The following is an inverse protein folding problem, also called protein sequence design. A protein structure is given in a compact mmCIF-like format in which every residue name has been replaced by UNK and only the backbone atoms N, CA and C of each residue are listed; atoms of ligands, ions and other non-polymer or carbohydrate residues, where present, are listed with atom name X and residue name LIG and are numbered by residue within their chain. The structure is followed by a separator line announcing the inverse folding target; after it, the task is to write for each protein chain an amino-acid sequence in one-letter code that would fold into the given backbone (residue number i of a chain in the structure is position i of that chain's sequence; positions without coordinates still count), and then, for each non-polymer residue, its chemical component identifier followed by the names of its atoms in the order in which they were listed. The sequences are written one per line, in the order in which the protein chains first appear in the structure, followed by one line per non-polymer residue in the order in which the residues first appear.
data_IF_497744175582
#
_entry.id   IF_497744175582
#
_cell.length_a   1.000
_cell.length_b   1.000
_cell.length_c   1.000
_cell.angle_alpha   90.00
_cell.angle_beta   90.00
_cell.angle_gamma   90.00
#
_symmetry.space_group_name_H-M   'P 1'
#
loop_
_entity.id
_entity.type
_entity.pdbx_description
1 polymer ?
#
# COMPACT_ATOMS: atom_id res chain seq x y z
N UNK A 1 -10.64 -26.58 23.31
CA UNK A 1 -10.93 -25.69 22.62
C UNK A 1 -9.60 -24.83 22.16
N UNK A 2 -9.66 -24.26 21.10
CA UNK A 2 -8.38 -23.36 20.59
C UNK A 2 -8.92 -21.99 20.98
N UNK A 3 -7.42 -21.27 21.66
CA UNK A 3 -7.45 -20.21 22.19
C UNK A 3 -6.63 -19.48 21.18
N UNK A 4 -7.03 -18.15 20.59
CA UNK A 4 -5.72 -16.85 20.05
C UNK A 4 -4.69 -16.76 20.25
N UNK A 5 -4.80 -16.84 21.81
CA UNK A 5 -3.56 -16.68 23.03
C UNK A 5 -2.91 -17.78 22.73
N UNK A 6 -2.89 -18.73 22.19
CA UNK A 6 -2.06 -19.75 21.33
C UNK A 6 -1.24 -19.84 19.96
N UNK A 7 -1.76 -19.01 19.54
CA UNK A 7 -1.67 -18.26 17.80
C UNK A 7 -2.60 -17.64 17.24
N UNK A 8 -2.05 -17.19 16.49
CA UNK A 8 -2.87 -15.69 15.50
C UNK A 8 -2.89 -17.17 14.35
N UNK A 9 -2.33 -17.86 14.27
CA UNK A 9 -2.57 -18.46 12.42
C UNK A 9 -2.81 -20.28 12.78
N UNK A 10 -3.95 -20.56 12.07
CA UNK A 10 -4.66 -21.87 12.03
C UNK A 10 -4.35 -22.47 10.64
N UNK A 11 -4.03 -23.93 10.75
CA UNK A 11 -3.74 -24.43 9.13
C UNK A 11 -4.70 -26.07 9.28
N UNK A 12 -5.96 -25.44 8.27
CA UNK A 12 -6.74 -26.90 8.59
C UNK A 12 -6.23 -27.72 7.15
N UNK A 13 -5.85 -28.74 7.15
CA UNK A 13 -5.52 -29.77 6.19
C UNK A 13 -6.82 -29.63 4.91
N UNK A 14 -6.69 -29.35 3.83
CA UNK A 14 -7.53 -30.20 2.80
C UNK A 14 -7.11 -31.42 1.82
N UNK A 15 -7.91 -31.91 1.84
CA UNK A 15 -7.15 -33.00 0.11
C UNK A 15 -7.76 -32.44 -0.82
N UNK A 16 -6.43 -32.39 -1.60
CA UNK A 16 -7.29 -32.20 -3.11
C UNK A 16 -6.95 -33.79 -3.98
N UNK A 17 -8.04 -34.15 -4.58
CA UNK A 17 -7.86 -35.65 -5.38
C UNK A 17 -7.15 -34.85 -6.60
N UNK A 18 -6.68 -36.29 -7.44
CA UNK A 18 -6.37 -36.47 -8.93
C UNK A 18 -7.48 -35.76 -9.71
N UNK A 19 -7.26 -35.35 -10.52
CA UNK A 19 -8.38 -34.60 -11.36
C UNK A 19 -9.11 -33.73 -11.03
N UNK A 20 -8.61 -32.75 -10.24
CA UNK A 20 -9.12 -31.53 -9.77
C UNK A 20 -8.99 -30.21 -10.59
N UNK A 21 -9.98 -29.33 -10.76
CA UNK A 21 -10.15 -28.52 -11.84
C UNK A 21 -10.22 -27.46 -11.09
N UNK A 22 -11.34 -27.27 -9.90
CA UNK A 22 -10.94 -26.16 -9.06
C UNK A 22 -11.22 -26.65 -7.45
N UNK A 23 -10.79 -26.09 -6.79
CA UNK A 23 -10.59 -26.20 -5.65
C UNK A 23 -11.76 -24.55 -4.89
N UNK A 24 -12.80 -25.08 -4.37
CA UNK A 24 -13.96 -23.87 -3.82
C UNK A 24 -13.78 -24.37 -1.98
N UNK A 25 -13.30 -23.17 -1.54
CA UNK A 25 -13.52 -22.51 -0.09
C UNK A 25 -14.69 -21.76 0.12
N UNK A 26 -15.07 -22.14 1.41
CA UNK A 26 -16.48 -21.26 1.85
C UNK A 26 -15.98 -21.47 3.48
N UNK A 27 -15.99 -20.23 4.26
CA UNK A 27 -15.56 -19.72 5.86
C UNK A 27 -16.92 -19.17 5.70
N UNK A 28 -17.78 -19.93 6.64
CA UNK A 28 -19.09 -19.35 7.53
C UNK A 28 -18.83 -19.03 9.22
N UNK A 29 -19.00 -18.03 9.55
CA UNK A 29 -19.16 -17.82 11.18
C UNK A 29 -19.87 -16.68 11.01
N UNK A 30 -20.08 -16.14 12.44
CA UNK A 30 -20.71 -14.81 12.93
C UNK A 30 -19.90 -14.00 12.83
N UNK A 31 -19.83 -12.81 11.44
CA UNK A 31 -19.29 -11.50 11.45
C UNK A 31 -19.53 -10.83 12.08
N UNK A 32 -20.55 -10.74 13.08
CA UNK A 32 -20.48 -9.58 14.21
C UNK A 32 -19.58 -9.92 15.66
N UNK A 33 -19.39 -11.33 15.99
CA UNK A 33 -18.87 -11.43 17.03
C UNK A 33 -17.47 -11.72 16.76
N UNK A 34 -16.58 -11.48 15.44
CA UNK A 34 -15.36 -11.54 15.17
C UNK A 34 -14.79 -11.58 13.83
N UNK A 35 -13.10 -11.33 13.88
CA UNK A 35 -12.70 -11.96 12.16
C UNK A 35 -12.18 -12.25 11.93
N UNK A 36 -12.28 -13.26 11.30
CA UNK A 36 -10.96 -14.49 10.34
C UNK A 36 -10.73 -14.30 8.73
N UNK A 37 -9.83 -14.50 8.82
CA UNK A 37 -9.10 -14.13 7.91
C UNK A 37 -9.11 -15.86 6.93
N UNK A 38 -9.27 -15.44 5.75
CA UNK A 38 -9.00 -16.47 4.82
C UNK A 38 -7.69 -16.93 3.93
N UNK A 39 -6.65 -17.40 3.68
CA UNK A 39 -5.95 -18.00 3.09
C UNK A 39 -5.87 -19.21 2.88
N UNK A 40 -4.57 -19.76 1.79
CA UNK A 40 -4.27 -20.67 1.13
C UNK A 40 -3.01 -21.12 0.97
N UNK A 41 -2.38 -22.40 1.07
CA UNK A 41 -1.05 -23.07 0.81
C UNK A 41 -0.97 -24.28 -0.03
N UNK A 42 -0.50 -24.08 -1.23
CA UNK A 42 -0.39 -26.04 -1.73
C UNK A 42 0.28 -26.60 -0.52
N UNK A 43 0.80 -27.86 -1.45
CA UNK A 43 1.17 -29.32 -0.59
C UNK A 43 2.27 -28.74 0.06
N UNK A 44 3.29 -28.31 -0.73
CA UNK A 44 4.66 -28.08 0.06
C UNK A 44 4.41 -26.67 0.79
N UNK A 45 3.48 -26.00 0.62
CA UNK A 45 3.45 -24.99 1.59
C UNK A 45 4.06 -23.41 0.93
N UNK A 46 3.95 -23.58 -0.34
CA UNK A 46 3.92 -22.45 -1.28
C UNK A 46 2.35 -21.82 -1.19
N UNK A 47 2.73 -20.52 -1.75
CA UNK A 47 1.46 -19.61 -1.67
C UNK A 47 0.84 -19.48 -2.66
N UNK A 48 -0.50 -19.77 -2.20
CA UNK A 48 -1.89 -19.59 -3.24
C UNK A 48 -2.98 -18.57 -3.02
N UNK A 49 -3.02 -17.90 -1.89
CA UNK A 49 -3.62 -16.75 -1.46
C UNK A 49 -4.13 -15.97 -0.34
N UNK A 50 -4.71 -15.19 -0.23
CA UNK A 50 -4.86 -14.19 0.80
C UNK A 50 -5.66 -13.31 0.44
N UNK A 51 -7.02 -13.42 1.18
CA UNK A 51 -8.10 -12.48 1.18
C UNK A 51 -8.13 -11.83 2.56
N UNK A 52 -7.45 -11.84 3.49
CA UNK A 52 -7.91 -11.55 5.02
C UNK A 52 -9.35 -11.90 5.26
N UNK A 53 -10.22 -11.09 5.88
CA UNK A 53 -11.68 -11.08 6.37
C UNK A 53 -12.56 -10.84 4.89
N UNK A 54 -12.27 -10.17 3.71
CA UNK A 54 -12.64 -9.77 2.76
C UNK A 54 -13.80 -10.51 1.90
N UNK A 55 -13.46 -11.89 1.89
CA UNK A 55 -13.90 -12.98 1.24
C UNK A 55 -14.75 -14.05 1.97
N UNK A 56 -15.91 -14.64 1.74
CA UNK A 56 -16.70 -16.19 2.64
C UNK A 56 -16.18 -17.04 1.40
N UNK A 57 -16.00 -16.85 0.32
CA UNK A 57 -16.14 -17.91 -0.63
C UNK A 57 -15.06 -17.69 -1.45
N UNK A 58 -14.12 -18.10 -2.10
CA UNK A 58 -12.53 -18.28 -3.14
C UNK A 58 -12.56 -19.61 -3.54
N UNK A 59 -12.64 -19.56 -4.95
CA UNK A 59 -12.46 -20.62 -6.02
C UNK A 59 -10.86 -20.19 -6.39
N UNK A 60 -10.06 -21.40 -6.70
CA UNK A 60 -8.73 -21.73 -7.15
C UNK A 60 -8.88 -22.41 -8.64
N UNK A 61 -8.18 -22.54 -9.58
CA UNK A 61 -8.89 -23.42 -10.35
C UNK A 61 -6.64 -22.77 -11.34
N UNK A 62 -6.60 -23.68 -12.26
CA UNK A 62 -5.16 -23.34 -13.12
C UNK A 62 -5.42 -22.37 -14.05
N UNK A 63 -5.96 -22.20 -14.78
CA UNK A 63 -6.31 -20.27 -15.66
C UNK A 63 -6.60 -19.17 -14.79
N UNK A 64 -7.21 -19.43 -13.58
CA UNK A 64 -7.70 -18.35 -13.24
C UNK A 64 -8.02 -18.51 -11.41
N UNK A 65 -8.20 -17.34 -10.37
CA UNK A 65 -8.87 -17.42 -9.32
C UNK A 65 -9.29 -16.73 -8.78
N UNK A 66 -9.81 -16.93 -7.24
CA UNK A 66 -10.59 -15.19 -6.97
C UNK A 66 -9.57 -14.59 -6.71
N UNK A 67 -9.94 -13.18 -6.65
CA UNK A 67 -9.08 -11.98 -6.38
C UNK A 67 -8.61 -12.01 -5.51
N UNK A 68 -7.49 -11.73 -4.73
CA UNK A 68 -6.72 -12.24 -3.37
C UNK A 68 -5.65 -14.04 -3.61
N UNK A 69 -6.06 -14.81 -4.44
CA UNK A 69 -5.20 -15.65 -4.67
C UNK A 69 -5.16 -16.12 -6.32
N UNK A 70 -3.93 -16.91 -6.29
CA UNK A 70 -3.30 -17.42 -7.40
C UNK A 70 -3.72 -18.59 -8.17
N UNK A 71 -3.66 -18.03 -9.85
CA UNK A 71 -4.38 -19.54 -11.07
C UNK A 71 -3.38 -20.06 -10.83
N UNK A 72 -3.17 -21.47 -11.13
CA UNK A 72 -2.02 -22.50 -11.29
C UNK A 72 -2.89 -23.53 -10.93
N UNK A 73 -2.00 -25.07 -11.58
CA UNK A 73 -2.05 -26.36 -11.24
C UNK A 73 -2.67 -27.11 -10.23
N UNK A 74 -3.98 -27.74 -10.33
CA UNK A 74 -4.00 -28.22 -8.71
C UNK A 74 -3.75 -29.65 -8.00
N UNK A 75 -2.11 -29.37 -7.43
CA UNK A 75 -1.66 -31.03 -7.97
C UNK A 75 -2.29 -31.83 -6.81
N UNK A 76 -2.47 -33.05 -6.82
CA UNK A 76 -2.94 -33.46 -5.75
C UNK A 76 -2.35 -34.23 -4.37
N UNK A 77 -2.60 -34.38 -3.37
CA UNK A 77 -2.32 -34.02 -1.56
C UNK A 77 -2.81 -32.97 -0.98
N UNK A 78 -2.38 -33.16 0.13
CA UNK A 78 -2.73 -32.03 1.20
C UNK A 78 -2.43 -30.83 1.35
N UNK A 79 -3.37 -29.73 1.04
CA UNK A 79 -3.52 -28.74 0.74
C UNK A 79 -3.44 -27.66 2.50
N UNK A 80 -3.16 -26.31 2.53
CA UNK A 80 -3.30 -26.16 3.71
C UNK A 80 -4.46 -24.59 3.70
N UNK A 81 -5.56 -24.67 4.17
CA UNK A 81 -6.43 -23.68 4.95
C UNK A 81 -5.48 -22.80 5.87
N UNK A 82 -5.69 -21.23 5.80
CA UNK A 82 -4.83 -20.70 6.84
C UNK A 82 -6.38 -19.88 7.09
N UNK A 83 -6.29 -19.71 8.38
CA UNK A 83 -7.02 -18.94 9.52
C UNK A 83 -6.46 -17.88 10.16
N UNK A 84 -6.63 -16.87 10.11
CA UNK A 84 -5.96 -15.85 11.43
C UNK A 84 -7.16 -15.47 12.07
N UNK A 85 -6.94 -15.75 13.22
CA UNK A 85 -7.68 -15.25 14.29
C UNK A 85 -7.23 -13.72 14.92
N UNK A 86 -8.26 -12.78 13.85
CA UNK A 86 -7.68 -11.39 13.95
C UNK A 86 -8.59 -10.61 14.99
N UNK A 87 -9.68 -11.14 15.39
CA UNK A 87 -10.39 -10.21 16.53
C UNK A 87 -11.41 -11.54 16.95
N UNK A 88 -10.98 -12.57 17.82
CA UNK A 88 -11.47 -13.41 18.33
C UNK A 88 -11.77 -12.95 19.51
N UNK A 89 -12.95 -13.18 19.87
CA UNK A 89 -13.75 -13.25 21.75
C UNK A 89 -12.98 -14.36 22.19
N UNK A 90 -12.63 -13.85 23.69
CA UNK A 90 -11.82 -15.07 24.63
C UNK A 90 -12.34 -16.08 24.83
N UNK A 91 -14.15 -16.07 24.79
CA UNK A 91 -14.67 -16.99 24.86
C UNK A 91 -14.97 -18.15 23.82
N UNK A 92 -13.89 -17.99 22.58
CA UNK A 92 -14.56 -18.21 21.08
C UNK A 92 -15.50 -18.23 20.32
N UNK A 93 -15.64 -18.21 18.97
CA UNK A 93 -16.89 -18.21 18.16
C UNK A 93 -16.69 -19.52 17.54
N UNK A 94 -17.89 -20.02 16.68
CA UNK A 94 -17.54 -20.90 16.03
C UNK A 94 -17.58 -20.76 14.37
N UNK A 95 -16.87 -21.51 13.80
CA UNK A 95 -17.19 -21.12 12.27
C UNK A 95 -16.71 -22.56 11.71
N UNK A 96 -17.09 -22.95 10.24
CA UNK A 96 -16.83 -23.90 9.36
C UNK A 96 -16.63 -23.18 8.25
N UNK A 97 -15.13 -24.39 7.44
CA UNK A 97 -14.95 -24.17 6.91
C UNK A 97 -15.23 -25.56 5.62
N UNK A 98 -15.61 -25.57 4.53
CA UNK A 98 -15.95 -26.13 3.33
C UNK A 98 -14.95 -26.11 2.43
N UNK A 99 -14.79 -27.45 2.10
CA UNK A 99 -13.77 -27.18 0.86
C UNK A 99 -14.34 -28.30 0.33
N UNK A 100 -14.56 -27.81 -1.49
CA UNK A 100 -15.00 -28.62 -2.24
C UNK A 100 -14.40 -28.57 -3.85
N UNK A 101 -13.88 -29.74 -4.33
CA UNK A 101 -13.19 -29.78 -5.61
C UNK A 101 -13.98 -30.25 -6.54
N UNK A 102 -13.98 -29.60 -7.74
CA UNK A 102 -14.57 -30.12 -8.84
C UNK A 102 -13.71 -30.12 -9.85
N UNK A 103 -13.68 -31.32 -10.53
CA UNK A 103 -13.70 -31.77 -12.48
C UNK A 103 -13.77 -30.67 -13.41
N UNK A 104 -14.38 -29.56 -13.17
CA UNK A 104 -15.01 -28.69 -14.39
C UNK A 104 -14.68 -27.38 -13.45
N UNK A 105 -13.74 -26.47 -13.41
CA UNK A 105 -13.93 -24.87 -13.36
C UNK A 105 -15.40 -24.10 -13.57
N UNK A 106 -15.77 -23.38 -12.77
CA UNK A 106 -17.11 -22.66 -12.74
C UNK A 106 -16.86 -21.91 -14.17
N UNK A 107 -17.43 -20.86 -14.69
CA UNK A 107 -17.58 -20.37 -16.00
C UNK A 107 -16.44 -18.70 -15.17
N UNK A 108 -15.95 -17.98 -15.80
CA UNK A 108 -14.97 -17.18 -15.29
C UNK A 108 -16.79 -15.43 -15.44
N UNK A 109 -16.58 -14.95 -14.00
CA UNK A 109 -17.50 -14.22 -13.81
C UNK A 109 -16.78 -13.08 -15.45
N UNK A 110 -18.02 -12.19 -15.86
CA UNK A 110 -17.81 -11.40 -17.55
C UNK A 110 -17.52 -9.93 -16.20
N UNK A 111 -16.44 -9.84 -15.91
CA UNK A 111 -16.30 -7.81 -15.13
C UNK A 111 -16.23 -7.56 -16.53
N UNK A 112 -16.90 -6.88 -16.85
CA UNK A 112 -16.29 -5.32 -17.91
C UNK A 112 -15.71 -4.34 -17.34
N UNK A 113 -14.79 -4.58 -18.03
CA UNK A 113 -13.19 -3.13 -18.17
C UNK A 113 -13.94 -2.22 -18.22
N UNK A 114 -13.72 -1.15 -17.30
CA UNK A 114 -13.84 0.48 -17.76
C UNK A 114 -13.20 0.49 -19.19
N UNK A 115 -13.81 1.49 -19.98
CA UNK A 115 -12.98 2.04 -20.86
C UNK A 115 -11.97 3.20 -20.31
N UNK A 116 -11.33 3.17 -21.57
CA UNK A 116 -10.55 4.44 -21.12
C UNK A 116 -10.58 5.70 -20.84
N UNK A 117 -9.51 6.13 -20.13
CA UNK A 117 -10.40 7.74 -19.40
C UNK A 117 -10.27 8.65 -20.78
N UNK A 118 -11.42 9.63 -20.72
CA UNK A 118 -11.08 10.57 -21.62
C UNK A 118 -10.15 11.63 -21.38
N UNK A 119 -9.15 12.55 -21.83
CA UNK A 119 -8.65 13.43 -21.40
C UNK A 119 -9.29 14.30 -20.99
N UNK A 120 -10.80 14.51 -21.25
CA UNK A 120 -11.62 15.68 -20.55
C UNK A 120 -11.72 15.48 -19.43
N UNK A 121 -11.85 14.36 -18.62
CA UNK A 121 -12.35 13.49 -17.66
C UNK A 121 -11.32 13.62 -16.33
N UNK A 122 -10.31 13.87 -16.93
CA UNK A 122 -8.92 14.02 -16.12
C UNK A 122 -8.54 15.65 -15.55
N UNK A 123 -8.41 15.29 -14.56
CA UNK A 123 -7.88 16.61 -13.82
C UNK A 123 -6.51 17.25 -14.06
N UNK A 124 -6.40 18.59 -14.69
CA UNK A 124 -5.03 18.77 -15.29
C UNK A 124 -3.85 18.77 -13.71
N UNK A 125 -3.26 17.93 -14.71
CA UNK A 125 -1.40 18.22 -13.40
C UNK A 125 -1.14 19.84 -13.33
N UNK A 126 -0.58 19.62 -12.04
CA UNK A 126 0.03 21.08 -11.60
C UNK A 126 1.26 20.93 -12.71
N UNK A 127 1.58 22.03 -13.19
CA UNK A 127 2.93 22.45 -13.57
C UNK A 127 4.14 22.59 -12.80
N UNK A 128 5.21 21.45 -12.75
CA UNK A 128 6.24 21.50 -11.61
C UNK A 128 7.87 21.94 -12.39
N UNK A 129 8.60 23.02 -12.00
CA UNK A 129 9.88 23.08 -12.78
C UNK A 129 10.40 21.62 -12.59
N UNK A 130 11.19 20.92 -14.13
CA UNK A 130 12.23 20.43 -14.03
C UNK A 130 13.77 19.91 -12.88
N UNK A 131 14.03 19.38 -12.87
CA UNK A 131 15.93 19.42 -12.49
C UNK A 131 16.46 18.48 -12.91
N UNK A 132 17.49 19.25 -13.70
CA UNK A 132 18.25 18.06 -14.09
C UNK A 132 18.50 17.14 -15.28
N UNK A 133 17.07 17.19 -16.29
CA UNK A 133 16.02 16.11 -16.90
C UNK A 133 15.46 15.18 -16.09
N UNK A 134 15.35 15.53 -15.02
CA UNK A 134 14.33 14.91 -14.11
C UNK A 134 12.50 15.46 -14.09
N UNK A 135 12.13 14.93 -13.94
CA UNK A 135 10.31 15.40 -13.82
C UNK A 135 9.57 15.05 -11.61
N UNK A 136 9.38 16.17 -11.51
CA UNK A 136 8.29 15.59 -10.50
C UNK A 136 6.91 14.94 -10.57
N UNK A 137 7.03 13.66 -10.16
CA UNK A 137 5.60 12.72 -10.65
C UNK A 137 4.71 13.08 -9.49
N UNK A 138 3.64 13.16 -9.42
CA UNK A 138 3.21 13.00 -8.34
C UNK A 138 1.69 11.51 -8.76
N UNK A 139 1.66 11.20 -7.11
CA UNK A 139 1.41 9.78 -7.34
C UNK A 139 0.45 9.64 -5.61
N UNK A 140 0.00 8.19 -5.52
CA UNK A 140 -0.45 7.86 -4.71
C UNK A 140 0.27 6.23 -4.04
N UNK A 141 0.74 6.08 -2.83
CA UNK A 141 2.01 4.58 -3.08
C UNK A 141 0.88 4.02 -1.50
N UNK A 142 -0.15 4.22 -1.27
CA UNK A 142 -0.90 3.63 -0.69
C UNK A 142 -2.60 3.27 -1.38
N UNK A 143 -2.91 1.81 -2.04
CA UNK A 143 -4.44 1.84 -2.10
C UNK A 143 -4.25 0.39 -2.65
N UNK A 144 -5.44 0.06 -2.22
CA UNK A 144 -6.33 -1.51 -2.71
C UNK A 144 -7.08 -1.47 -3.55
N UNK A 145 -7.42 -2.86 -3.67
CA UNK A 145 -8.08 -3.35 -5.01
C UNK A 145 -9.21 -4.41 -4.86
N UNK A 146 -10.09 -5.13 -4.95
CA UNK A 146 -10.65 -6.11 -4.44
C UNK A 146 -9.50 -7.50 -4.32
N UNK A 147 -8.54 -7.17 -4.70
CA UNK A 147 -7.67 -8.68 -4.08
C UNK A 147 -7.23 -8.60 -2.92
N UNK A 148 -7.41 -7.36 -2.02
CA UNK A 148 -7.85 -7.62 -0.65
C UNK A 148 -9.53 -7.27 -0.22
N UNK A 149 -9.28 -6.19 0.05
CA UNK A 149 -10.36 -5.33 0.99
C UNK A 149 -10.87 -4.30 0.31
N UNK A 150 -10.47 -3.48 -0.76
CA UNK A 150 -10.83 -2.52 -1.72
C UNK A 150 -11.98 -2.88 -2.10
N UNK A 151 -12.68 -2.01 -3.08
CA UNK A 151 -13.96 -2.22 -3.77
C UNK A 151 -13.93 -2.06 -5.17
N UNK A 152 -12.67 -1.82 -5.69
CA UNK A 152 -12.58 -1.24 -7.45
C UNK A 152 -11.40 -2.45 -7.80
N UNK A 153 -11.93 -3.01 -9.13
CA UNK A 153 -10.89 -4.01 -10.07
C UNK A 153 -9.84 -3.13 -10.34
N UNK A 154 -8.43 -3.54 -10.69
CA UNK A 154 -7.51 -3.01 -11.03
C UNK A 154 -7.87 -1.70 -12.10
N UNK A 155 -8.16 -1.92 -12.83
CA UNK A 155 -8.85 -1.06 -14.08
C UNK A 155 -9.60 -0.22 -13.56
N UNK A 156 -10.52 0.25 -12.79
CA UNK A 156 -11.46 0.66 -11.96
C UNK A 156 -10.25 1.90 -11.41
N UNK A 157 -9.60 1.11 -10.39
CA UNK A 157 -9.13 1.79 -9.35
C UNK A 157 -7.79 3.08 -10.10
N UNK A 158 -7.12 2.16 -11.18
CA UNK A 158 -6.15 2.66 -12.28
C UNK A 158 -7.06 3.84 -13.18
N UNK A 159 -8.50 3.95 -13.39
CA UNK A 159 -9.06 5.24 -13.79
C UNK A 159 -9.14 6.46 -12.89
N UNK A 160 -9.68 6.10 -11.63
CA UNK A 160 -10.13 6.91 -10.55
C UNK A 160 -8.67 7.83 -10.27
N UNK A 161 -7.52 6.63 -10.09
CA UNK A 161 -6.02 7.57 -10.03
C UNK A 161 -5.71 8.29 -11.33
N UNK A 162 -6.39 7.87 -12.73
CA UNK A 162 -5.86 8.63 -13.43
C UNK A 162 -6.81 9.69 -13.66
N UNK A 163 -8.22 10.04 -13.35
CA UNK A 163 -8.99 11.38 -13.17
C UNK A 163 -8.72 12.78 -11.77
N UNK A 164 -8.01 11.76 -10.75
CA UNK A 164 -7.38 12.88 -9.87
C UNK A 164 -5.86 12.99 -10.54
N UNK A 165 -5.84 13.21 -11.30
CA UNK A 165 -4.70 13.61 -12.87
C UNK A 165 -2.88 13.17 -12.24
N UNK A 166 -3.22 12.18 -11.41
CA UNK A 166 -2.21 10.95 -10.78
C UNK A 166 -1.27 10.61 -11.95
N UNK A 167 0.21 10.64 -11.67
CA UNK A 167 1.29 10.13 -12.76
C UNK A 167 1.23 8.64 -12.29
N UNK A 168 1.59 8.44 -11.03
CA UNK A 168 1.52 6.87 -10.55
C UNK A 168 0.58 6.45 -9.56
N UNK A 169 0.36 5.46 -9.59
CA UNK A 169 0.09 4.59 -8.41
C UNK A 169 0.30 3.62 -7.72
N UNK A 170 0.81 3.14 -6.35
CA UNK A 170 0.74 1.99 -5.82
C UNK A 170 -0.27 1.64 -5.76
N UNK A 171 -0.18 0.36 -6.30
CA UNK A 171 -1.23 -0.61 -5.58
C UNK A 171 -0.39 -1.37 -4.89
N UNK A 172 -1.13 -1.72 -3.45
CA UNK A 172 -0.75 -2.59 -2.41
C UNK A 172 -1.82 -3.25 -1.83
N UNK A 173 -2.35 -4.23 -2.27
CA UNK A 173 -2.87 -4.91 -1.54
C UNK A 173 -2.66 -5.88 -0.47
N UNK A 174 -3.42 -6.31 0.11
CA UNK A 174 -3.00 -7.02 1.77
C UNK A 174 -2.47 -8.43 1.54
N UNK A 175 -1.10 -9.18 2.03
CA UNK A 175 -0.72 -10.39 1.86
C UNK A 175 -0.59 -10.75 0.49
N UNK A 176 -1.03 -10.10 -1.04
CA UNK A 176 -0.99 -11.06 -1.47
C UNK A 176 -0.56 -9.97 -2.40
N UNK A 177 -0.14 -10.56 -4.25
CA UNK A 177 0.39 -10.28 -5.05
C UNK A 177 -0.38 -10.45 -6.42
N UNK A 178 -1.11 -11.07 -6.23
CA UNK A 178 -2.11 -11.89 -7.23
C UNK A 178 -2.89 -10.50 -8.54
N UNK A 179 -2.64 -9.31 -7.70
CA UNK A 179 -3.40 -7.89 -8.54
C UNK A 179 -2.13 -7.72 -9.60
N UNK A 180 -0.47 -7.78 -9.23
CA UNK A 180 0.24 -8.06 -10.35
C UNK A 180 0.22 -7.84 -11.96
N UNK A 181 -0.10 -9.32 -12.26
CA UNK A 181 -0.14 -9.07 -13.65
C UNK A 181 -1.37 -8.11 -14.35
N UNK A 182 -2.09 -7.77 -14.10
CA UNK A 182 -3.32 -6.44 -14.22
C UNK A 182 -2.60 -5.68 -14.38
N UNK A 183 -1.38 -4.95 -13.70
CA UNK A 183 -1.05 -3.48 -13.35
C UNK A 183 -0.49 -3.05 -14.39
N UNK A 184 0.68 -3.27 -15.37
CA UNK A 184 0.90 -2.73 -16.77
C UNK A 184 -0.34 -2.95 -17.64
N UNK A 185 -1.16 -3.67 -17.90
CA UNK A 185 -2.49 -3.55 -18.79
C UNK A 185 -3.60 -2.38 -18.48
N UNK A 186 -3.69 -2.48 -17.28
CA UNK A 186 -4.56 -1.25 -16.97
C UNK A 186 -4.10 0.20 -16.86
N UNK A 187 -2.57 0.27 -16.25
CA UNK A 187 -2.18 1.25 -16.14
C UNK A 187 -1.92 1.89 -17.83
N UNK A 188 -2.01 1.47 -18.79
CA UNK A 188 -1.51 1.58 -20.37
C UNK A 188 -3.06 2.02 -20.70
N UNK A 189 -4.04 1.45 -20.38
CA UNK A 189 -5.39 1.72 -20.65
C UNK A 189 -6.00 2.89 -20.17
N UNK A 190 -5.20 3.09 -19.15
CA UNK A 190 -5.70 4.69 -18.30
C UNK A 190 -5.09 5.89 -18.65
N UNK A 191 -3.37 5.50 -18.87
CA UNK A 191 -2.77 6.41 -19.09
C UNK A 191 -1.75 6.77 -17.84
N UNK A 192 -1.83 5.91 -16.69
CA UNK A 192 -1.37 6.04 -15.97
C UNK A 192 -0.13 4.98 -15.45
N UNK A 193 1.00 5.27 -14.96
CA UNK A 193 1.36 4.31 -14.06
C UNK A 193 1.35 3.61 -12.69
N UNK A 194 0.87 2.19 -12.86
CA UNK A 194 0.83 1.70 -12.08
C UNK A 194 2.41 0.44 -11.48
N UNK A 195 2.71 1.29 -10.03
CA UNK A 195 3.63 0.47 -9.35
C UNK A 195 3.23 -0.84 -8.52
N UNK A 196 4.05 -1.91 -8.86
CA UNK A 196 3.91 -3.10 -7.73
C UNK A 196 3.94 -2.84 -6.93
N UNK A 197 3.08 -3.82 -5.50
CA UNK A 197 3.82 -3.33 -4.52
C UNK A 197 2.68 -4.49 -3.41
N UNK A 198 2.87 -4.59 -2.14
CA UNK A 198 2.49 -5.62 -1.86
C UNK A 198 1.96 -4.63 0.27
N UNK A 199 1.46 -4.74 0.82
CA UNK A 199 0.77 -4.43 1.86
C UNK A 199 0.85 -5.87 2.71
N UNK A 200 2.21 -5.53 3.45
CA UNK A 200 2.49 -6.59 4.47
C UNK A 200 1.51 -6.63 5.84
N UNK A 201 0.68 -6.94 6.20
CA UNK A 201 0.10 -6.60 7.50
C UNK A 201 -0.20 -7.85 8.48
N UNK A 202 0.11 -7.09 9.64
CA UNK A 202 0.23 -8.11 10.86
C UNK A 202 -0.17 -7.15 11.88
N UNK A 203 -0.69 -8.09 12.91
CA UNK A 203 -1.33 -7.21 14.00
C UNK A 203 -0.63 -6.22 14.89
N UNK A 204 0.65 -6.21 14.34
CA UNK A 204 1.78 -5.53 15.27
C UNK A 204 2.10 -4.33 14.14
N UNK A 205 1.57 -3.72 13.07
CA UNK A 205 2.14 -3.10 12.27
C UNK A 205 2.40 -3.34 10.85
N UNK A 206 1.90 -3.07 10.14
CA UNK A 206 1.60 -2.94 8.22
C UNK A 206 3.14 -2.00 7.38
N UNK A 207 3.54 -2.82 6.75
CA UNK A 207 4.72 -2.18 5.67
C UNK A 207 3.84 -2.44 4.17
N UNK A 208 4.31 -1.54 3.21
CA UNK A 208 4.07 -1.45 1.87
C UNK A 208 5.82 -1.92 1.97
N UNK A 209 5.55 -2.96 0.97
CA UNK A 209 6.40 -3.48 0.09
C UNK A 209 6.36 -2.97 -1.31
N UNK A 210 7.63 -1.93 -2.42
CA UNK A 210 7.24 -1.40 -3.33
C UNK A 210 8.20 -2.69 -4.69
N UNK A 211 7.78 -2.40 -5.57
CA UNK A 211 8.46 -3.10 -6.66
C UNK A 211 7.61 -4.55 -7.06
N UNK A 212 8.00 -5.23 -8.12
CA UNK A 212 7.78 -6.52 -8.08
C UNK A 212 8.72 -7.66 -7.86
N UNK A 213 8.35 -7.59 -5.99
CA UNK A 213 9.74 -8.47 -5.53
C UNK A 213 8.90 -10.01 -5.44
N UNK A 214 8.06 -10.59 -6.25
CA UNK A 214 7.20 -11.64 -5.69
C UNK A 214 6.61 -11.63 -4.47
N UNK A 215 6.06 -12.50 -3.85
CA UNK A 215 5.26 -12.66 -2.54
C UNK A 215 6.03 -12.21 -1.05
N UNK A 216 6.13 -11.69 -0.22
CA UNK A 216 6.84 -11.50 1.07
C UNK A 216 5.85 -11.91 2.39
N UNK A 217 6.22 -12.84 2.64
CA UNK A 217 5.65 -14.21 3.36
C UNK A 217 5.65 -12.59 4.78
N UNK A 218 4.39 -12.66 4.94
CA UNK A 218 3.45 -11.70 5.95
C UNK A 218 3.94 -12.35 7.38
N UNK A 219 4.37 -13.73 8.04
CA UNK A 219 4.66 -14.63 8.79
C UNK A 219 6.40 -14.55 8.86
N UNK A 220 6.80 -13.99 8.79
CA UNK A 220 7.92 -13.74 8.60
C UNK A 220 8.42 -12.77 9.68
N UNK A 221 9.60 -12.30 10.63
CA UNK A 221 10.49 -11.29 11.32
C UNK A 221 10.40 -10.06 10.25
N UNK A 222 10.37 -9.22 10.68
CA UNK A 222 10.09 -7.36 9.60
C UNK A 222 11.56 -7.42 9.17
N UNK A 223 12.38 -7.58 9.98
CA UNK A 223 13.57 -7.73 8.57
C UNK A 223 13.96 -8.40 7.68
N UNK A 224 13.28 -9.64 7.58
CA UNK A 224 13.17 -10.43 6.73
C UNK A 224 12.44 -10.14 5.42
N UNK A 225 11.99 -9.40 5.65
CA UNK A 225 10.98 -8.72 4.57
C UNK A 225 11.36 -7.42 4.20
N UNK A 226 12.44 -6.76 4.63
CA UNK A 226 13.28 -5.61 4.20
C UNK A 226 14.47 -6.39 3.59
N UNK A 227 14.77 -7.33 3.98
CA UNK A 227 16.14 -8.22 3.29
C UNK A 227 15.41 -8.80 1.89
N UNK A 228 14.43 -9.22 1.94
CA UNK A 228 13.76 -9.90 0.54
C UNK A 228 13.47 -8.45 -0.32
N UNK A 229 12.60 -8.19 0.17
CA UNK A 229 12.29 -6.55 -1.00
C UNK A 229 13.71 -6.29 -1.43
N UNK A 230 14.58 -5.83 -0.87
CA UNK A 230 15.95 -5.07 -1.47
C UNK A 230 16.91 -6.07 -1.70
N UNK A 231 16.74 -7.43 -1.46
CA UNK A 231 17.60 -8.82 -2.62
C UNK A 231 16.49 -8.95 -3.96
N UNK A 232 15.25 -8.17 -3.94
CA UNK A 232 14.28 -8.42 -5.44
C UNK A 232 14.51 -6.66 -6.12
N UNK A 233 15.33 -5.90 -5.55
CA UNK A 233 15.44 -4.73 -5.88
C UNK A 233 14.15 -3.88 -5.65
N UNK A 234 13.10 -4.26 -4.55
CA UNK A 234 12.09 -3.12 -4.19
C UNK A 234 12.46 -2.35 -2.88
N UNK A 235 11.54 -1.84 -2.30
CA UNK A 235 11.93 -0.87 -1.43
C UNK A 235 10.60 -1.61 -0.06
N UNK A 236 10.94 -1.35 0.98
CA UNK A 236 10.34 -1.41 2.16
C UNK A 236 9.87 0.38 3.00
N UNK A 237 8.51 0.27 2.99
CA UNK A 237 8.08 1.74 4.12
C UNK A 237 7.14 1.13 5.09
N UNK A 238 7.40 1.76 6.02
CA UNK A 238 6.66 1.12 7.15
C UNK A 238 5.11 1.83 7.07
N UNK A 239 4.64 1.43 7.08
CA UNK A 239 3.14 2.56 7.12
C UNK A 239 2.58 3.02 8.40
N UNK A 240 2.07 4.45 8.28
CA UNK A 240 1.02 4.67 9.17
C UNK A 240 1.72 4.30 10.71
N UNK A 241 3.04 4.33 10.97
CA UNK A 241 3.47 3.75 12.25
C UNK A 241 2.91 4.18 13.65
N UNK A 242 1.88 5.27 13.69
CA UNK A 242 0.99 5.62 14.58
C UNK A 242 -0.13 5.39 14.91
N UNK A 243 -0.67 4.55 13.76
CA UNK A 243 -2.49 4.87 13.50
C UNK A 243 -3.17 3.34 14.27
N UNK A 244 -3.92 3.22 15.63
CA UNK A 244 -4.93 2.70 15.75
C UNK A 244 -4.20 1.60 16.03
N UNK A 245 -4.97 -0.02 15.67
CA UNK A 245 -4.29 -1.05 15.64
C UNK A 245 -3.39 -1.40 15.07
N UNK A 246 -3.43 -0.90 14.00
CA UNK A 246 -2.25 -1.01 13.12
C UNK A 246 -0.18 -0.17 13.12
N UNK A 247 -0.75 0.31 14.64
CA UNK A 247 0.71 0.89 15.19
C UNK A 247 1.92 -0.07 14.79
N UNK A 248 3.28 0.19 14.18
CA UNK A 248 4.31 -0.38 14.18
C UNK A 248 4.94 -0.94 15.85
N UNK A 249 4.69 -1.85 15.59
CA UNK A 249 5.27 -2.43 16.92
C UNK A 249 6.09 -3.70 16.85
N UNK A 250 6.39 -3.96 15.96
CA UNK A 250 7.23 -4.97 15.79
C UNK A 250 8.31 -4.64 15.44
N UNK A 251 9.38 -5.47 16.16
CA UNK A 251 10.75 -5.21 16.41
C UNK A 251 11.74 -5.23 15.01
N UNK A 252 12.86 -4.41 14.70
CA UNK A 252 13.44 -4.57 13.85
C UNK A 252 14.99 -5.03 14.05
N UNK A 253 15.07 -6.08 14.30
CA UNK A 253 16.75 -6.43 14.21
C UNK A 253 17.21 -5.83 13.44
N UNK A 254 18.56 -5.56 13.17
CA UNK A 254 19.68 -4.49 12.31
C UNK A 254 19.12 -3.35 12.04
N UNK A 255 19.28 -3.20 10.56
CA UNK A 255 19.06 -2.22 9.77
C UNK A 255 17.24 -1.62 9.42
N UNK A 256 16.95 -0.33 10.20
CA UNK A 256 15.68 -0.33 9.82
C UNK A 256 15.01 0.47 8.23
N UNK A 257 13.94 -0.18 8.29
CA UNK A 257 13.89 0.61 6.04
C UNK A 257 14.15 2.40 6.09
N UNK A 258 14.29 2.75 5.16
CA UNK A 258 14.63 4.67 5.47
C UNK A 258 13.05 5.05 5.32
N UNK A 259 12.22 4.24 4.44
CA UNK A 259 10.82 4.97 4.02
C UNK A 259 9.95 4.70 4.84
N UNK A 260 8.84 5.65 4.99
CA UNK A 260 8.30 5.39 6.07
C UNK A 260 7.21 6.60 5.26
N UNK A 261 5.70 5.83 5.83
CA UNK A 261 4.22 6.98 5.42
C UNK A 261 3.89 7.36 6.73
N UNK A 262 4.95 9.05 6.36
CA UNK A 262 4.52 9.98 7.66
C UNK A 262 3.37 10.86 7.67
N UNK A 263 2.37 10.93 6.18
CA UNK A 263 1.40 11.29 6.57
C UNK A 263 0.01 10.44 5.56
N UNK A 264 -0.28 9.84 6.46
CA UNK A 264 -1.56 9.75 6.62
C UNK A 264 -2.78 9.94 7.03
N UNK A 265 -3.91 9.19 6.18
CA UNK A 265 -5.50 10.08 7.05
C UNK A 265 -5.94 10.02 8.68
N UNK A 266 -4.61 9.15 9.21
CA UNK A 266 -5.42 8.61 10.61
C UNK A 266 -4.24 10.17 11.45
N UNK A 267 -3.57 10.72 10.49
CA UNK A 267 -3.33 11.83 11.16
C UNK A 267 -4.23 13.11 11.38
N UNK A 268 -5.15 13.04 11.47
CA UNK A 268 -6.47 14.23 11.72
C UNK A 268 -6.11 15.38 11.89
N UNK A 269 -5.02 15.58 13.21
CA UNK A 269 -4.76 16.83 13.22
C UNK A 269 -3.51 17.10 13.12
N UNK A 270 -3.28 17.62 11.66
CA UNK A 270 -1.55 17.59 11.74
C UNK A 270 -0.52 18.92 12.46
N UNK A 271 -1.01 19.18 13.54
CA UNK A 271 -0.68 20.02 14.80
C UNK A 271 0.25 19.11 15.32
N UNK A 272 -0.61 18.17 15.47
CA UNK A 272 0.32 16.70 16.53
C UNK A 272 1.67 16.16 16.12
N UNK A 273 2.93 17.03 16.51
CA UNK A 273 4.44 16.22 16.17
C UNK A 273 4.76 14.94 16.19
N UNK A 274 3.63 14.28 16.60
CA UNK A 274 3.74 12.26 16.63
C UNK A 274 4.48 11.73 15.93
N UNK A 275 4.11 12.19 14.34
CA UNK A 275 4.73 11.40 13.37
C UNK A 275 6.52 12.12 12.85
N UNK A 276 6.72 13.21 13.48
CA UNK A 276 7.58 13.97 13.05
C UNK A 276 8.46 13.63 14.37
N UNK A 277 7.89 13.23 15.27
CA UNK A 277 8.86 12.55 16.47
C UNK A 277 9.13 11.44 16.31
N UNK A 278 8.23 10.49 15.75
CA UNK A 278 8.83 8.74 15.68
C UNK A 278 10.19 8.91 14.86
N UNK A 279 9.15 9.65 13.46
CA UNK A 279 10.36 9.86 12.21
C UNK A 279 11.77 9.95 12.77
N UNK A 280 12.16 10.86 13.46
CA UNK A 280 13.36 10.91 14.31
C UNK A 280 13.61 10.54 15.33
N UNK A 281 13.10 9.80 15.90
CA UNK A 281 13.63 8.45 16.40
C UNK A 281 14.10 7.10 16.06
N UNK A 282 13.34 7.14 14.31
CA UNK A 282 13.53 6.11 13.98
C UNK A 282 14.39 5.73 13.48
N UNK A 283 15.22 7.33 12.56
CA UNK A 283 16.18 7.59 11.62
C UNK A 283 16.89 8.59 11.44
N UNK A 284 17.68 9.31 11.22
CA UNK A 284 17.86 10.55 10.93
C UNK A 284 17.81 10.59 9.58
N UNK A 285 17.64 9.69 8.36
CA UNK A 285 17.71 9.82 7.19
C UNK A 285 16.22 9.22 6.62
N UNK A 286 14.78 9.85 7.50
CA UNK A 286 13.90 8.77 6.87
C UNK A 286 13.61 9.44 5.76
N UNK A 287 13.12 8.82 4.44
CA UNK A 287 11.87 9.34 3.45
C UNK A 287 10.72 9.70 3.99
N UNK A 288 10.14 11.23 3.91
CA UNK A 288 8.87 10.85 4.11
C UNK A 288 7.87 10.12 2.63
N UNK A 289 7.06 9.84 3.02
CA UNK A 289 5.95 9.13 1.88
C UNK A 289 4.99 9.48 2.59
N UNK A 290 3.43 9.21 1.77
CA UNK A 290 2.55 9.20 2.12
C UNK A 290 1.27 8.63 0.86
N UNK A 291 -0.18 8.22 1.80
CA UNK A 291 -0.87 7.31 0.79
C UNK A 291 -1.67 7.52 1.42
N UNK A 292 -3.24 7.24 0.64
CA UNK A 292 -4.34 7.89 0.99
C UNK A 292 -5.44 6.49 1.61
N UNK A 293 -4.46 5.27 1.77
CA UNK A 293 -5.36 3.71 1.56
C UNK A 293 -6.31 3.58 1.44
N UNK A 294 -6.30 4.03 -0.05
CA UNK A 294 -7.95 3.93 -0.79
C UNK A 294 -8.16 2.55 -0.99
N UNK A 295 -9.61 2.27 -0.59
CA UNK A 295 -10.38 1.25 -0.44
C UNK A 295 -11.39 1.19 -1.35
N UNK A 296 -12.43 2.40 -0.94
CA UNK A 296 -13.50 2.45 -1.25
C UNK A 296 -14.04 4.03 -1.80
N UNK A 297 -14.48 4.41 -2.93
CA UNK A 297 -14.85 5.94 -3.46
C UNK A 297 -15.89 6.20 -1.80
N UNK A 298 -17.08 5.50 -0.91
CA UNK A 298 -17.01 5.99 0.06
C UNK A 298 -16.67 6.21 1.44
N UNK A 299 -15.65 5.92 1.55
CA UNK A 299 -14.45 6.71 2.58
C UNK A 299 -14.79 8.60 2.30
N UNK A 300 -14.67 9.08 1.01
CA UNK A 300 -15.14 10.58 0.96
C UNK A 300 -13.30 11.23 1.25
N UNK A 301 -12.51 10.08 0.39
CA UNK A 301 -11.29 10.87 0.55
C UNK A 301 -10.63 10.40 -0.61
N UNK A 302 -10.44 11.11 -1.78
CA UNK A 302 -10.26 11.05 -3.03
C UNK A 302 -8.29 10.48 -2.83
N UNK A 303 -8.54 9.38 -4.16
CA UNK A 303 -6.75 9.22 -4.09
C UNK A 303 -5.99 10.45 -4.37
N UNK A 304 -4.41 10.49 -4.04
CA UNK A 304 -3.41 11.25 -3.84
C UNK A 304 -4.16 12.23 -2.45
N UNK A 305 -4.59 11.95 -1.95
CA UNK A 305 -4.88 12.89 -0.50
C UNK A 305 -4.16 12.20 0.64
N UNK A 306 -3.23 12.53 1.18
CA UNK A 306 -1.98 12.96 0.44
C UNK A 306 -1.53 12.26 -0.92
N UNK A 307 -1.05 13.51 -1.43
CA UNK A 307 -0.08 13.29 -2.47
C UNK A 307 1.57 13.25 -2.48
N UNK A 308 1.98 11.82 -2.69
CA UNK A 308 3.94 11.87 -2.79
C UNK A 308 4.28 12.63 -3.83
N UNK A 309 5.02 12.97 -3.99
CA UNK A 309 5.89 13.34 -5.09
C UNK A 309 7.28 12.63 -5.10
N UNK A 310 7.47 12.19 -6.19
CA UNK A 310 8.91 11.65 -6.68
C UNK A 310 9.94 12.41 -7.98
N UNK A 311 10.52 12.40 -7.76
CA UNK A 311 11.99 13.17 -9.05
C UNK A 311 12.43 12.43 -9.64
N UNK A 312 11.70 11.84 -10.68
CA UNK A 312 12.14 10.92 -11.59
C UNK A 312 13.00 10.90 -12.66
N UNK A 313 14.14 10.41 -12.77
CA UNK A 313 14.46 10.44 -14.28
C UNK A 313 13.71 9.49 -15.06
N UNK A 314 13.18 9.91 -17.10
CA UNK A 314 12.81 8.57 -17.41
C UNK A 314 12.00 8.57 -17.04
N UNK A 315 11.00 9.13 -16.10
CA UNK A 315 9.74 8.16 -15.12
C UNK A 315 9.49 7.12 -14.30
N UNK A 316 10.96 6.63 -13.84
CA UNK A 316 11.02 5.34 -13.02
C UNK A 316 11.09 6.08 -11.63
N UNK A 317 9.64 5.47 -11.17
CA UNK A 317 9.13 6.16 -10.16
C UNK A 317 10.13 5.60 -8.68
N UNK A 318 10.46 3.81 -8.81
CA UNK A 318 10.95 3.54 -8.31
C UNK A 318 12.37 3.56 -7.72
N UNK A 319 13.26 4.22 -8.80
CA UNK A 319 14.38 4.22 -8.58
C UNK A 319 14.26 5.92 -7.69
N UNK A 320 13.37 7.05 -8.14
CA UNK A 320 13.16 7.93 -7.16
C UNK A 320 13.01 7.42 -6.41
N UNK A 321 12.07 6.70 -5.88
CA UNK A 321 11.76 6.01 -4.30
C UNK A 321 13.24 5.91 -3.61
N UNK A 322 14.04 5.08 -4.50
CA UNK A 322 14.97 4.59 -3.69
C UNK A 322 15.98 5.57 -3.38
N UNK A 323 16.06 6.74 -4.08
CA UNK A 323 17.37 7.82 -4.04
C UNK A 323 16.28 8.59 -2.74
N UNK A 324 15.36 8.22 -2.22
CA UNK A 324 14.66 9.00 -1.41
C UNK A 324 14.73 10.54 -1.74
N UNK A 325 14.15 10.76 -3.58
CA UNK A 325 13.93 12.39 -3.60
C UNK A 325 12.47 12.47 -3.82
N UNK A 326 12.23 12.84 -2.36
CA UNK A 326 10.43 12.72 -2.06
C UNK A 326 9.83 13.74 -1.50
N UNK A 327 8.55 14.43 -1.46
CA UNK A 327 7.71 15.11 -0.96
C UNK A 327 6.32 14.81 -0.96
N UNK A 328 5.93 15.30 0.10
CA UNK A 328 4.26 15.10 0.56
C UNK A 328 3.77 16.42 0.71
N UNK A 329 2.65 16.45 0.22
CA UNK A 329 1.39 17.47 0.25
C UNK A 329 -0.15 16.61 0.32
N UNK A 330 -1.01 17.91 1.12
CA UNK A 330 -2.08 17.41 1.23
C UNK A 330 -2.53 17.17 -0.10
N UNK A 331 -2.69 17.34 -1.16
CA UNK A 331 -3.10 16.85 -2.45
C UNK A 331 -2.42 17.34 -3.78
N UNK A 332 -2.76 16.88 -4.61
CA UNK A 332 -2.03 17.26 -6.05
C UNK A 332 -2.15 19.26 -6.26
N UNK A 333 -2.53 19.52 -6.23
CA UNK A 333 -2.49 21.42 -5.73
C UNK A 333 -2.35 22.27 -4.65
N UNK A 334 -2.18 21.49 -3.37
CA UNK A 334 -1.73 22.02 -2.04
C UNK A 334 -0.46 22.70 -2.46
N UNK A 335 -0.23 22.94 -1.46
CA UNK A 335 1.02 23.54 -0.89
C UNK A 335 2.47 22.80 -1.06
N UNK A 336 3.36 22.49 -2.13
CA UNK A 336 4.15 21.42 -1.80
C UNK A 336 5.70 22.32 -1.80
N UNK A 337 6.64 21.89 -1.33
CA UNK A 337 8.20 21.70 -0.91
C UNK A 337 8.62 20.86 -1.62
N UNK A 338 9.46 21.09 -2.65
CA UNK A 338 10.76 20.38 -3.34
C UNK A 338 11.44 20.40 -3.72
N UNK A 339 12.67 19.57 -3.45
CA UNK A 339 13.77 19.67 -3.05
C UNK A 339 14.57 19.41 -4.82
N UNK A 340 15.39 20.84 -5.01
CA UNK A 340 16.37 20.80 -6.16
C UNK A 340 17.64 20.94 -5.28
N UNK A 341 18.39 19.47 -5.34
CA UNK A 341 19.78 19.68 -4.76
C UNK A 341 19.89 20.40 -4.05
N UNK A 342 20.48 21.72 -3.50
CA UNK A 342 21.09 22.01 -2.04
C UNK A 342 20.23 23.30 -1.61
N UNK A 343 18.33 23.68 -2.75
CA UNK A 343 17.16 24.41 -2.74
C UNK A 343 16.45 23.43 -2.73
N UNK A 344 15.38 24.03 -2.00
CA UNK A 344 14.07 23.99 -2.01
C UNK A 344 13.07 24.99 -2.86
N UNK A 345 12.43 24.56 -3.19
CA UNK A 345 11.08 25.14 -4.04
C UNK A 345 10.01 25.02 -3.22
N UNK A 346 9.40 26.37 -2.99
CA UNK A 346 8.33 26.36 -1.83
C UNK A 346 7.15 26.61 -2.85
N UNK A 347 6.06 26.40 -3.29
CA UNK A 347 5.00 26.44 -4.72
C UNK A 347 3.78 26.81 -3.85
N UNK A 348 2.87 27.95 -4.27
CA UNK A 348 1.85 28.03 -3.74
C UNK A 348 1.89 27.84 -2.01
N UNK A 349 2.43 28.33 -1.40
CA UNK A 349 3.11 27.98 0.18
C UNK A 349 3.16 29.94 0.44
N UNK A 350 2.48 30.50 0.01
CA UNK A 350 2.72 31.71 0.66
C UNK A 350 2.24 32.36 2.29
N UNK A 351 2.71 32.93 3.10
CA UNK A 351 2.19 32.77 4.57
C UNK A 351 2.48 31.72 5.41
N UNK A 352 3.29 30.63 4.97
CA UNK A 352 3.68 29.39 5.39
C UNK A 352 5.06 29.54 5.90
N UNK A 353 5.57 28.41 6.68
CA UNK A 353 6.82 28.68 7.62
C UNK A 353 7.61 27.69 7.23
N UNK A 354 8.73 27.56 6.46
CA UNK A 354 9.64 26.50 6.31
C UNK A 354 9.96 26.23 7.45
N UNK A 355 10.12 24.98 8.43
CA UNK A 355 10.93 24.88 9.37
C UNK A 355 12.23 23.47 9.01
N UNK A 356 13.56 23.91 9.43
CA UNK A 356 14.62 22.93 8.51
C UNK A 356 13.98 21.98 10.12
N UNK A 357 15.31 21.02 9.23
CA UNK A 357 15.38 19.76 10.54
C UNK A 357 15.91 20.41 11.69
N UNK A 358 16.86 21.25 11.79
CA UNK A 358 17.92 21.94 12.62
C UNK A 358 16.62 22.61 13.77
N UNK A 359 15.56 23.01 13.59
CA UNK A 359 14.32 23.41 14.25
C UNK A 359 14.62 25.66 13.45
N UNK A 360 15.51 25.47 12.68
CA UNK A 360 15.23 27.23 11.85
C UNK A 360 14.20 27.64 11.25
N UNK A 361 13.85 28.64 11.32
CA UNK A 361 12.21 28.63 10.76
C UNK A 361 12.44 29.91 9.62
N UNK A 362 11.92 30.00 8.66
CA UNK A 362 11.83 30.86 7.98
C UNK A 362 10.27 31.06 7.35
N UNK A 363 9.90 32.13 6.95
CA UNK A 363 8.41 32.18 6.51
C UNK A 363 9.03 32.60 4.67
N UNK A 364 8.13 31.99 4.35
CA UNK A 364 7.97 31.81 2.39
C UNK A 364 7.32 33.04 2.21
N UNK A 365 7.20 34.13 1.90
CA UNK A 365 6.60 35.11 1.24
C UNK A 365 6.89 35.10 -0.52
N UNK A 366 5.80 35.04 -0.69
CA UNK A 366 5.36 34.57 -2.62
C UNK A 366 4.60 33.29 -2.75
N UNK A 367 4.67 33.22 -4.08
CA UNK A 367 4.03 31.85 -4.40
C UNK A 367 4.65 30.83 -4.90
N UNK A 368 6.02 31.19 -5.78
CA UNK A 368 7.27 30.60 -5.76
C UNK A 368 8.24 30.52 -4.86
N UNK A 369 8.91 30.38 -4.46
CA UNK A 369 10.31 30.73 -3.71
C UNK A 369 10.82 29.85 -3.27
N UNK A 370 12.89 30.20 -3.60
CA UNK A 370 13.79 28.83 -3.58
C UNK A 370 14.22 29.52 -2.21
N UNK A 371 14.62 28.83 -1.30
CA UNK A 371 14.82 28.70 -0.26
C UNK A 371 16.68 27.35 -0.52
N UNK A 372 17.43 28.18 0.63
CA UNK A 372 18.98 27.05 0.81
C UNK A 372 18.18 25.51 1.85
N UNK A 373 18.32 24.72 1.40
CA UNK A 373 18.09 23.69 1.99
C UNK A 373 18.84 23.04 2.95
N UNK A 374 18.46 22.15 3.41
CA UNK A 374 19.52 21.54 4.61
C UNK A 374 19.58 19.68 4.62
N UNK A 375 20.39 19.15 5.24
CA UNK A 375 20.09 17.86 5.81
C UNK A 375 19.23 17.24 6.61
N UNK A 376 18.79 16.47 6.05
CA UNK A 376 17.12 15.32 6.58
C UNK A 376 15.77 16.22 6.24
N UNK A 377 14.87 15.69 7.16
CA UNK A 377 13.56 15.74 6.68
C UNK A 377 12.94 17.64 7.08
N UNK A 378 12.80 18.61 5.91
CA UNK A 378 12.35 19.95 5.71
C UNK A 378 10.28 19.50 6.04
N UNK A 379 9.91 20.89 6.62
CA UNK A 379 8.24 20.78 6.76
C UNK A 379 7.80 22.31 6.13
N UNK A 380 6.44 22.47 5.92
CA UNK A 380 6.20 23.55 5.62
C UNK A 380 4.83 23.33 6.92
N UNK A 381 4.74 24.40 7.42
CA UNK A 381 4.24 24.28 8.30
C UNK A 381 2.69 25.96 8.37
N UNK A 382 1.77 26.08 8.43
CA UNK A 382 0.72 27.12 8.60
C UNK A 382 1.11 28.18 9.92
N UNK A 383 0.48 29.49 10.44
CA UNK A 383 0.61 29.94 11.09
C UNK A 383 0.58 29.47 12.56
N UNK A 384 -0.56 28.23 12.57
CA UNK A 384 -0.87 27.63 13.65
C UNK A 384 -0.16 26.18 13.76
N UNK A 385 1.14 26.07 13.34
CA UNK A 385 1.74 25.00 12.87
C UNK A 385 1.19 23.71 12.35
N UNK A 386 0.21 23.77 11.89
CA UNK A 386 -0.03 22.35 10.86
C UNK A 386 0.93 22.31 9.78
N UNK A 387 1.45 21.00 9.80
CA UNK A 387 1.83 20.55 8.84
C UNK A 387 0.95 20.17 7.30
N UNK A 388 1.73 21.34 6.40
CA UNK A 388 0.81 21.52 5.23
C UNK A 388 2.29 20.61 3.97
N UNK A 389 3.03 20.54 4.11
CA UNK A 389 4.39 19.85 3.30
C UNK A 389 5.35 18.96 4.04
N UNK A 390 5.87 18.20 3.40
CA UNK A 390 7.38 17.40 4.31
C UNK A 390 8.07 16.78 2.90
N UNK A 391 8.96 17.38 2.96
CA UNK A 391 10.67 17.24 2.19
C UNK A 391 11.55 15.95 2.21
N UNK A 392 12.29 15.46 1.59
CA UNK A 392 13.46 14.60 2.43
C UNK A 392 14.65 15.41 1.93
#
# INVERSE_FOLDING_TARGET
MEHRADGILRALPVDIPAGTAALTLTLSYPRHAGVLDLGLLGPEGEFRGWSGGARDTVTVAEERATPGYLPGPLVPGTWRVLLRLHRIPPEGMPYEVRARCATQAPAAPSAATPPPLAPADRRARRTVPSHDGARWLAGDLHAHTEHSDGTLTVDELARAAAAEGLDFLAVTDHNTVSHHPALAAAGRRQGISLLPGQEVTTDLGHANVFGDTGWIDFRRPAADWLTRAEAAGGLLSVNHPLADDCAWELPFAGRRPRHAELWHHSWADRRHGAPLAWARAWRDDVVPLGGSDFHRPEQGRPLGAPTTWVLCADGDVLGGLDAGRTAVSAGPDAAVLLRYGDELLALDADGTVLVRPDGTRTVVRGNAVSLPAGQGLHRLETHTCEVVALCG
#
